data_IF_309533007702
#
_entry.id   IF_309533007702
#
_cell.length_a   1.000
_cell.length_b   1.000
_cell.length_c   1.000
_cell.angle_alpha   90.00
_cell.angle_beta   90.00
_cell.angle_gamma   90.00
#
_symmetry.space_group_name_H-M   'P 1'
#
loop_
_entity.id
_entity.type
_entity.pdbx_description
1 polymer ?
#
# COMPACT_ATOMS: atom_id res chain seq x y z
N UNK A 1 12.28 14.80 -35.01
CA UNK A 1 12.86 15.89 -34.47
C UNK A 1 12.17 16.44 -32.99
N UNK A 2 12.04 14.72 -32.12
CA UNK A 2 11.73 15.07 -30.61
C UNK A 2 12.65 15.57 -30.25
N UNK A 3 13.11 16.67 -29.36
CA UNK A 3 14.12 17.64 -28.11
C UNK A 3 13.32 16.76 -26.77
N UNK A 4 13.48 15.76 -26.52
CA UNK A 4 13.31 15.62 -24.90
C UNK A 4 14.43 16.18 -24.46
N UNK A 5 14.35 17.39 -23.73
CA UNK A 5 14.87 18.29 -22.85
C UNK A 5 14.85 17.47 -21.71
N UNK A 6 16.47 16.67 -21.44
CA UNK A 6 16.43 16.74 -20.74
C UNK A 6 16.96 17.26 -19.43
N UNK A 7 15.81 17.29 -18.12
CA UNK A 7 15.89 17.85 -16.84
C UNK A 7 16.31 17.39 -15.90
N UNK A 8 18.00 17.31 -15.75
CA UNK A 8 18.51 16.93 -14.74
C UNK A 8 18.26 17.13 -13.16
N UNK A 9 17.66 15.99 -12.45
CA UNK A 9 17.59 16.10 -11.06
C UNK A 9 17.07 14.55 -10.53
N UNK A 10 18.53 14.35 -10.00
CA UNK A 10 18.55 13.25 -8.51
C UNK A 10 17.03 11.84 -8.46
N UNK A 11 17.88 10.97 -8.59
CA UNK A 11 17.58 9.55 -8.56
C UNK A 11 15.92 9.11 -8.70
N UNK A 12 15.88 8.85 -9.92
CA UNK A 12 15.56 7.80 -10.58
C UNK A 12 15.55 6.32 -10.16
N UNK A 13 14.56 5.83 -8.51
CA UNK A 13 14.19 4.08 -9.18
C UNK A 13 14.82 3.46 -9.02
N UNK A 14 15.91 3.18 -7.52
CA UNK A 14 16.25 1.46 -7.77
C UNK A 14 15.48 1.34 -5.97
N UNK A 15 15.03 0.60 -6.10
CA UNK A 15 14.50 -0.19 -5.22
C UNK A 15 15.98 -1.12 -4.22
N UNK A 16 16.03 -0.53 -3.12
CA UNK A 16 17.05 -1.28 -2.55
C UNK A 16 16.52 -3.04 -2.13
N UNK A 17 16.89 -3.71 -3.06
CA UNK A 17 16.51 -4.91 -3.04
C UNK A 17 17.18 -5.66 -1.44
N UNK A 18 16.03 -6.33 -0.47
CA UNK A 18 16.49 -7.34 0.33
C UNK A 18 17.59 -7.91 -0.24
N UNK A 19 18.34 -8.33 0.83
CA UNK A 19 19.27 -9.35 0.17
C UNK A 19 18.49 -10.82 -0.18
N UNK A 20 17.67 -10.76 0.09
CA UNK A 20 16.73 -11.91 -0.23
C UNK A 20 16.05 -12.55 -1.25
N UNK A 21 15.63 -11.49 -2.03
CA UNK A 21 14.58 -10.73 -2.97
C UNK A 21 15.27 -10.29 -3.92
N UNK A 22 15.06 -10.94 -5.51
CA UNK A 22 15.14 -9.64 -6.36
C UNK A 22 14.06 -10.49 -7.89
N UNK A 23 13.41 -9.87 -8.28
CA UNK A 23 12.39 -9.77 -9.24
C UNK A 23 13.25 -10.00 -10.82
N UNK A 24 13.23 -11.02 -11.39
CA UNK A 24 14.06 -11.31 -12.87
C UNK A 24 13.44 -12.04 -13.97
N UNK A 25 13.22 -11.57 -15.56
CA UNK A 25 12.40 -11.95 -15.97
C UNK A 25 12.91 -13.00 -17.03
N UNK A 26 12.28 -14.43 -17.49
CA UNK A 26 12.62 -15.54 -18.11
C UNK A 26 12.44 -14.85 -19.51
N UNK A 27 13.38 -14.48 -20.03
CA UNK A 27 13.82 -14.66 -21.36
C UNK A 27 13.76 -15.86 -22.53
N UNK A 28 12.41 -16.25 -22.72
CA UNK A 28 12.29 -17.46 -23.91
C UNK A 28 12.71 -16.72 -25.35
N UNK A 29 14.29 -17.15 -25.69
CA UNK A 29 14.95 -17.24 -26.82
C UNK A 29 14.37 -18.21 -27.73
N UNK A 30 13.63 -17.89 -28.65
CA UNK A 30 13.72 -18.88 -30.24
C UNK A 30 15.31 -18.71 -30.94
N UNK A 31 15.81 -19.89 -30.84
CA UNK A 31 17.46 -19.70 -31.87
C UNK A 31 17.08 -19.72 -32.89
N UNK A 32 17.49 -18.30 -33.79
CA UNK A 32 17.65 -18.55 -34.96
C UNK A 32 19.20 -18.13 -35.70
N UNK A 33 19.90 -19.50 -36.13
CA UNK A 33 20.91 -19.46 -36.77
C UNK A 33 21.02 -18.56 -37.43
N UNK A 34 21.69 -17.75 -37.86
CA UNK A 34 22.60 -17.46 -38.92
C UNK A 34 24.22 -17.56 -39.03
N UNK A 35 24.77 -18.32 -39.81
CA UNK A 35 26.09 -19.05 -39.91
C UNK A 35 26.79 -17.38 -41.16
N UNK A 36 27.38 -16.79 -40.36
CA UNK A 36 28.98 -16.07 -41.49
C UNK A 36 30.07 -16.10 -40.87
N UNK A 37 30.82 -17.13 -41.62
CA UNK A 37 31.97 -17.40 -41.85
C UNK A 37 33.17 -16.11 -42.54
N UNK A 38 33.58 -15.42 -41.74
CA UNK A 38 35.11 -14.69 -42.68
C UNK A 38 36.65 -14.61 -41.89
N UNK A 39 37.55 -15.31 -42.25
CA UNK A 39 38.74 -15.30 -42.28
C UNK A 39 40.03 -14.12 -41.48
N UNK A 40 40.64 -14.64 -41.10
CA UNK A 40 41.80 -14.19 -40.33
C UNK A 40 42.66 -13.33 -41.10
N UNK A 41 43.18 -12.17 -41.02
CA UNK A 41 44.53 -11.33 -41.35
C UNK A 41 45.16 -10.50 -39.85
N UNK A 42 46.69 -10.65 -39.45
CA UNK A 42 47.19 -10.21 -38.37
C UNK A 42 47.60 -8.81 -38.85
N UNK A 43 47.76 -8.15 -37.28
CA UNK A 43 49.10 -7.43 -37.30
C UNK A 43 48.89 -5.62 -37.11
N UNK A 44 48.89 -5.20 -35.87
CA UNK A 44 48.69 -3.84 -35.50
C UNK A 44 48.67 -3.39 -33.90
N UNK A 45 49.75 -3.21 -33.25
CA UNK A 45 49.23 -3.07 -31.98
C UNK A 45 48.56 -1.63 -31.60
N UNK A 46 47.16 -2.24 -31.11
CA UNK A 46 46.03 -0.98 -30.72
C UNK A 46 46.61 -0.87 -29.61
N UNK A 47 46.37 0.88 -29.38
CA UNK A 47 45.90 1.41 -28.81
C UNK A 47 44.80 1.46 -27.79
N UNK A 48 45.22 1.89 -26.42
CA UNK A 48 44.47 1.33 -25.10
C UNK A 48 43.51 2.27 -25.23
N UNK A 49 42.26 2.13 -26.17
CA UNK A 49 40.95 3.07 -26.07
C UNK A 49 40.42 3.13 -24.66
N UNK A 50 40.36 4.07 -23.85
CA UNK A 50 39.39 3.41 -22.93
C UNK A 50 37.93 3.29 -23.00
N UNK A 51 37.72 1.61 -23.30
CA UNK A 51 36.34 1.47 -23.13
C UNK A 51 35.06 2.37 -22.27
N UNK A 52 34.29 2.77 -23.66
CA UNK A 52 33.43 3.43 -22.71
C UNK A 52 32.40 2.79 -22.37
N UNK A 53 32.03 3.49 -20.83
CA UNK A 53 31.08 2.92 -20.04
C UNK A 53 29.86 2.73 -20.53
N UNK A 54 29.25 1.52 -21.07
CA UNK A 54 28.04 1.67 -21.69
C UNK A 54 27.01 2.23 -21.03
N UNK A 55 26.15 3.72 -21.23
CA UNK A 55 25.12 4.21 -20.56
C UNK A 55 24.32 2.60 -19.67
N UNK A 56 24.58 2.79 -18.70
CA UNK A 56 23.19 1.78 -17.86
C UNK A 56 21.77 2.30 -18.27
N UNK A 57 21.29 1.93 -19.05
CA UNK A 57 20.03 2.05 -19.63
C UNK A 57 18.82 1.42 -18.51
N UNK A 58 18.66 2.37 -17.17
CA UNK A 58 17.39 1.44 -16.05
C UNK A 58 16.32 1.35 -16.83
N UNK A 59 16.03 0.10 -17.12
CA UNK A 59 14.64 -0.56 -17.45
C UNK A 59 13.68 -0.55 -16.02
N UNK A 60 12.00 0.50 -16.27
CA UNK A 60 11.47 0.69 -15.55
C UNK A 60 10.78 -1.12 -16.31
N UNK A 61 10.39 -2.16 -14.58
CA UNK A 61 10.08 -3.05 -15.00
C UNK A 61 8.34 -3.04 -15.27
N UNK A 62 7.91 -4.02 -15.98
CA UNK A 62 6.26 -3.68 -16.16
C UNK A 62 5.68 -4.24 -14.85
N UNK A 63 5.07 -3.15 -13.80
CA UNK A 63 4.22 -4.15 -12.93
C UNK A 63 3.49 -5.18 -13.01
N UNK A 64 2.61 -5.45 -13.98
CA UNK A 64 1.92 -6.75 -14.47
C UNK A 64 2.65 -7.94 -14.48
N UNK A 65 3.70 -7.73 -14.39
CA UNK A 65 4.82 -9.03 -15.18
C UNK A 65 5.54 -9.58 -13.92
N UNK A 66 5.34 -8.69 -12.60
CA UNK A 66 5.67 -9.27 -11.38
C UNK A 66 5.47 -10.32 -10.66
N UNK A 67 6.72 -11.26 -10.56
CA UNK A 67 6.07 -12.62 -9.84
C UNK A 67 7.25 -12.66 -8.52
N UNK A 68 7.01 -13.66 -7.37
CA UNK A 68 7.52 -13.77 -6.02
C UNK A 68 8.71 -15.23 -6.69
N UNK A 69 9.90 -14.49 -6.14
CA UNK A 69 10.99 -15.62 -6.28
C UNK A 69 11.86 -15.88 -5.49
N UNK A 70 11.47 -16.87 -4.50
CA UNK A 70 12.38 -17.06 -3.44
C UNK A 70 13.76 -17.73 -3.67
N UNK A 71 15.19 -16.92 -2.90
CA UNK A 71 16.45 -17.53 -3.12
C UNK A 71 16.05 -18.53 -2.61
N UNK A 72 16.06 -18.50 -1.25
CA UNK A 72 16.36 -19.67 -0.50
C UNK A 72 14.74 -19.88 0.13
N UNK A 73 13.95 -21.35 0.79
CA UNK A 73 13.03 -21.65 0.98
C UNK A 73 12.99 -20.68 1.94
N UNK A 74 11.68 -20.23 2.39
CA UNK A 74 11.66 -19.32 3.47
C UNK A 74 11.25 -20.03 5.05
N UNK A 75 12.30 -19.89 5.53
CA UNK A 75 11.96 -20.49 7.14
C UNK A 75 11.31 -19.93 8.03
N UNK A 76 11.81 -18.93 8.34
CA UNK A 76 10.63 -17.65 9.26
C UNK A 76 9.72 -17.03 8.85
N UNK A 77 8.13 -16.96 9.37
CA UNK A 77 7.13 -16.56 9.37
C UNK A 77 6.74 -15.70 10.13
N UNK A 78 6.43 -14.04 9.72
CA UNK A 78 5.50 -13.43 10.93
C UNK A 78 3.91 -13.24 10.57
N UNK A 79 3.12 -13.97 11.54
CA UNK A 79 1.83 -14.03 11.59
C UNK A 79 1.17 -13.18 12.15
N UNK A 80 0.37 -12.15 11.42
CA UNK A 80 0.03 -11.05 12.01
C UNK A 80 -1.40 -11.04 11.96
N UNK A 81 -2.68 -11.02 13.54
CA UNK A 81 -3.51 -11.65 13.28
C UNK A 81 -4.90 -9.94 13.99
N UNK A 82 -5.83 -9.50 13.44
CA UNK A 82 -6.67 -8.55 13.82
C UNK A 82 -6.74 -8.84 15.41
N UNK A 83 -6.57 -7.50 15.74
CA UNK A 83 -6.75 -7.24 17.61
C UNK A 83 -8.21 -7.14 17.77
N UNK A 84 -8.34 -7.99 19.11
CA UNK A 84 -10.19 -7.90 19.55
C UNK A 84 -11.11 -8.11 18.30
N UNK A 85 -10.72 -9.40 17.78
CA UNK A 85 -11.49 -9.98 16.58
C UNK A 85 -11.42 -11.94 16.90
N UNK A 86 -12.78 -11.74 17.65
CA UNK A 86 -13.02 -13.72 17.58
C UNK A 86 -12.92 -15.00 16.69
N UNK A 87 -13.32 -14.01 15.56
CA UNK A 87 -13.51 -14.47 14.09
C UNK A 87 -12.35 -15.25 13.94
N UNK A 88 -11.31 -14.58 13.85
CA UNK A 88 -9.39 -14.62 13.72
C UNK A 88 -9.08 -15.85 14.78
N UNK A 89 -8.98 -16.24 15.78
CA UNK A 89 -9.08 -16.78 16.66
C UNK A 89 -8.83 -18.17 16.07
N UNK A 90 -9.29 -18.99 15.73
CA UNK A 90 -9.81 -20.37 15.58
C UNK A 90 -8.74 -20.50 13.96
N UNK A 91 -9.22 -19.25 13.08
CA UNK A 91 -8.29 -19.68 11.76
C UNK A 91 -6.49 -19.27 12.24
N UNK A 92 -6.51 -18.36 13.06
CA UNK A 92 -4.77 -18.45 13.65
C UNK A 92 -4.29 -19.26 14.17
N UNK A 93 -5.02 -20.14 15.13
CA UNK A 93 -4.90 -21.26 15.91
C UNK A 93 -4.47 -22.54 14.70
N UNK A 94 -5.20 -23.07 13.10
CA UNK A 94 -5.24 -23.25 12.45
C UNK A 94 -3.94 -23.13 11.46
N UNK A 95 -3.57 -22.49 11.00
CA UNK A 95 -2.74 -21.60 10.45
C UNK A 95 -1.40 -21.68 11.17
N UNK A 96 -1.11 -21.38 12.55
CA UNK A 96 0.16 -21.24 13.68
C UNK A 96 0.26 -22.80 13.54
N UNK A 97 -0.24 -23.63 13.93
CA UNK A 97 -0.22 -25.33 14.32
C UNK A 97 0.14 -25.61 12.98
N UNK A 98 -0.37 -25.08 11.55
CA UNK A 98 -0.04 -26.15 10.54
C UNK A 98 1.47 -25.45 10.18
N UNK A 99 1.64 -24.41 10.19
CA UNK A 99 3.59 -23.46 9.92
C UNK A 99 4.25 -24.37 10.55
N UNK A 100 4.28 -24.82 11.91
CA UNK A 100 5.12 -25.25 13.32
C UNK A 100 4.94 -26.73 12.79
N UNK A 101 3.94 -27.56 12.81
CA UNK A 101 4.09 -29.22 12.59
C UNK A 101 4.41 -29.33 11.44
N UNK A 102 3.29 -28.88 10.22
CA UNK A 102 3.68 -29.96 8.72
C UNK A 102 4.84 -29.27 8.44
N UNK A 103 5.13 -27.71 8.27
CA UNK A 103 6.31 -26.94 7.76
C UNK A 103 7.33 -26.56 8.34
N UNK A 104 7.78 -26.86 9.62
CA UNK A 104 8.62 -27.34 10.57
C UNK A 104 8.95 -25.33 10.43
N UNK A 105 8.04 -24.49 10.22
CA UNK A 105 8.91 -23.48 9.69
C UNK A 105 8.61 -22.04 11.72
N UNK A 106 10.11 -21.09 11.93
CA UNK A 106 9.51 -20.80 12.87
C UNK A 106 8.24 -19.62 13.00
N UNK A 107 7.40 -19.71 13.85
CA UNK A 107 6.87 -18.29 13.51
C UNK A 107 6.87 -17.25 14.62
N UNK A 108 7.12 -16.13 14.65
CA UNK A 108 6.58 -15.09 15.13
C UNK A 108 5.64 -14.34 15.17
N UNK A 109 5.01 -14.08 16.09
CA UNK A 109 3.54 -13.54 16.99
C UNK A 109 4.34 -12.27 17.73
N UNK A 110 3.13 -10.91 17.75
CA UNK A 110 3.39 -10.16 18.92
C UNK A 110 3.14 -10.86 20.50
N UNK A 111 3.76 -9.96 21.36
CA UNK A 111 4.01 -10.30 22.66
C UNK A 111 2.70 -10.81 23.09
N UNK A 112 2.02 -9.37 22.48
CA UNK A 112 0.09 -9.45 22.87
C UNK A 112 -0.54 -10.48 22.80
N UNK A 113 -0.04 -11.78 21.83
CA UNK A 113 -0.97 -12.53 21.56
C UNK A 113 -0.89 -13.49 22.38
N UNK A 114 0.09 -13.49 23.29
CA UNK A 114 0.20 -14.86 23.98
C UNK A 114 -0.53 -14.12 25.80
N UNK A 115 -0.51 -12.71 25.78
CA UNK A 115 -1.72 -12.15 26.69
C UNK A 115 -3.11 -12.97 26.15
N UNK A 116 -3.68 -13.32 25.07
CA UNK A 116 -5.17 -13.37 24.87
C UNK A 116 -5.46 -14.54 25.70
N UNK A 117 -5.87 -14.90 26.49
CA UNK A 117 -6.83 -15.65 27.44
C UNK A 117 -7.92 -16.48 26.65
N UNK A 118 -8.47 -15.70 25.30
CA UNK A 118 -9.23 -16.71 24.73
C UNK A 118 -8.74 -17.42 23.80
N UNK A 119 -7.21 -17.75 23.82
CA UNK A 119 -6.38 -18.69 22.93
C UNK A 119 -6.04 -19.68 23.71
N UNK A 120 -6.24 -19.66 25.41
CA UNK A 120 -6.10 -20.95 26.07
C UNK A 120 -7.35 -21.84 26.04
N UNK A 121 -7.88 -21.23 25.23
CA UNK A 121 -9.47 -22.25 24.92
C UNK A 121 -9.17 -23.90 23.92
N UNK A 122 -8.31 -23.06 23.30
CA UNK A 122 -7.88 -23.99 21.83
C UNK A 122 -6.96 -25.06 22.39
N UNK A 123 -6.65 -26.66 22.58
CA UNK A 123 -5.67 -27.64 22.70
C UNK A 123 -5.02 -27.58 22.14
N UNK A 124 -5.15 -27.63 21.07
CA UNK A 124 -4.47 -26.81 19.74
C UNK A 124 -2.94 -26.08 20.12
N UNK A 125 -3.33 -24.68 20.70
CA UNK A 125 -2.57 -23.72 20.52
C UNK A 125 -1.90 -24.27 21.62
N UNK A 126 -1.50 -24.61 22.89
CA UNK A 126 -1.32 -24.96 24.16
C UNK A 126 0.35 -26.08 24.13
N UNK A 127 -0.25 -26.65 22.94
CA UNK A 127 1.00 -27.47 22.33
C UNK A 127 2.02 -27.23 21.88
N UNK A 128 1.76 -25.84 20.70
CA UNK A 128 2.56 -25.12 20.22
C UNK A 128 2.96 -23.69 21.04
N UNK A 129 2.51 -23.66 21.79
CA UNK A 129 2.30 -22.08 22.54
C UNK A 129 3.76 -21.49 22.65
N UNK A 130 4.59 -22.93 23.64
CA UNK A 130 5.93 -22.94 23.76
C UNK A 130 7.14 -22.35 22.67
N UNK A 131 6.79 -22.93 21.52
CA UNK A 131 7.21 -22.96 19.96
C UNK A 131 7.57 -21.69 19.47
N UNK A 132 6.71 -20.78 19.63
CA UNK A 132 6.02 -19.78 18.87
C UNK A 132 7.66 -18.23 19.36
N UNK A 133 7.91 -17.42 18.44
CA UNK A 133 8.76 -16.42 18.69
C UNK A 133 8.22 -15.12 19.14
N UNK A 134 8.27 -14.37 20.08
CA UNK A 134 7.17 -13.41 20.17
C UNK A 134 8.48 -12.06 19.92
N UNK A 135 7.69 -10.86 19.60
CA UNK A 135 8.16 -9.83 19.49
C UNK A 135 7.65 -8.79 20.04
N UNK A 136 8.14 -7.06 20.83
CA UNK A 136 7.46 -6.04 21.53
C UNK A 136 7.96 -5.32 20.15
N UNK A 137 6.66 -4.56 19.82
CA UNK A 137 6.86 -3.12 19.15
C UNK A 137 7.17 -1.86 19.71
N UNK A 138 8.01 -1.68 18.83
CA UNK A 138 8.97 -0.69 19.26
C UNK A 138 10.55 -0.55 20.29
N UNK A 139 10.58 -1.77 20.76
CA UNK A 139 11.77 -2.48 21.39
C UNK A 139 12.59 -3.35 20.67
N UNK A 140 11.65 -4.69 19.94
CA UNK A 140 12.63 -5.89 19.25
C UNK A 140 12.37 -4.89 17.66
N UNK A 141 13.72 -5.39 16.94
CA UNK A 141 14.40 -5.33 15.48
C UNK A 141 13.97 -6.30 14.70
N UNK A 142 12.84 -6.58 13.98
CA UNK A 142 12.41 -7.92 13.05
C UNK A 142 13.22 -7.52 11.82
N UNK A 143 13.43 -6.74 11.39
CA UNK A 143 14.81 -6.22 10.02
C UNK A 143 15.54 -7.94 10.00
N UNK A 144 15.27 -8.43 8.76
CA UNK A 144 16.21 -9.33 8.86
C UNK A 144 16.08 -10.67 8.99
N UNK A 145 14.71 -10.75 10.26
CA UNK A 145 14.78 -11.66 10.83
C UNK A 145 13.35 -12.73 10.48
N UNK A 146 12.71 -11.70 9.61
CA UNK A 146 11.72 -12.48 8.75
C UNK A 146 11.72 -12.79 7.34
N UNK A 147 11.28 -13.90 7.05
CA UNK A 147 11.96 -14.04 5.33
C UNK A 147 9.70 -13.95 5.14
N UNK A 148 8.92 -14.11 5.16
CA UNK A 148 7.07 -14.29 4.85
C UNK A 148 6.37 -13.92 5.80
N UNK A 149 5.43 -12.74 5.61
CA UNK A 149 4.03 -12.68 6.62
C UNK A 149 2.77 -12.93 6.16
N UNK A 150 2.31 -13.32 7.08
CA UNK A 150 0.99 -13.42 6.90
C UNK A 150 0.09 -12.76 7.71
N UNK A 151 -0.41 -12.14 6.97
CA UNK A 151 -1.99 -11.32 8.08
C UNK A 151 -3.52 -11.87 7.52
N UNK A 152 -3.77 -12.11 9.05
CA UNK A 152 -5.32 -12.82 9.30
C UNK A 152 -6.00 -11.84 9.53
N UNK A 153 -6.88 -11.28 8.87
CA UNK A 153 -7.81 -10.10 9.36
C UNK A 153 -8.15 -9.03 7.92
N UNK A 154 -8.55 -7.78 8.22
CA UNK A 154 -8.68 -6.76 6.84
C UNK A 154 -7.26 -6.25 6.64
N UNK A 155 -7.34 -4.78 5.97
CA UNK A 155 -6.44 -4.22 5.40
C UNK A 155 -5.68 -3.36 6.89
N UNK A 156 -6.34 -3.01 8.15
CA UNK A 156 -5.53 -2.75 8.85
C UNK A 156 -4.23 -3.92 9.41
N UNK A 157 -4.81 -4.69 8.91
CA UNK A 157 -3.36 -5.51 9.54
C UNK A 157 -2.07 -6.11 8.27
N UNK A 158 -2.31 -5.08 6.75
CA UNK A 158 -0.96 -4.75 6.27
C UNK A 158 -0.96 -3.79 6.27
N UNK A 159 -1.47 -2.47 6.97
CA UNK A 159 -0.95 -1.02 7.21
C UNK A 159 0.35 -1.47 8.77
N UNK A 160 -0.52 -2.42 9.81
CA UNK A 160 0.55 -2.44 10.87
C UNK A 160 1.89 -3.40 9.81
N UNK A 161 1.82 -4.33 8.95
CA UNK A 161 2.43 -4.86 8.78
C UNK A 161 3.94 -3.71 8.25
N UNK A 162 3.38 -2.78 7.49
CA UNK A 162 4.13 -1.71 6.90
C UNK A 162 4.66 -0.79 8.00
N UNK A 163 3.64 -0.74 8.98
CA UNK A 163 4.98 0.04 9.80
C UNK A 163 5.62 -0.34 10.64
N UNK A 164 5.70 -2.07 10.96
CA UNK A 164 6.88 -2.59 11.65
C UNK A 164 7.89 -2.46 10.51
N UNK A 165 8.00 -2.44 9.18
CA UNK A 165 9.02 -2.61 8.42
C UNK A 165 9.39 -1.00 8.07
N UNK A 166 9.91 -0.65 8.51
CA UNK A 166 10.13 0.83 7.58
C UNK A 166 11.28 1.16 6.93
N UNK A 167 11.44 -0.51 6.15
CA UNK A 167 12.35 -0.60 5.17
C UNK A 167 12.11 -1.64 4.51
N UNK A 168 13.13 -2.58 3.75
CA UNK A 168 12.14 -3.52 2.93
C UNK A 168 11.35 -4.40 3.81
N UNK A 169 10.30 -4.62 3.39
CA UNK A 169 8.87 -5.36 3.51
C UNK A 169 9.52 -6.80 3.07
N UNK A 170 9.71 -7.86 3.65
CA UNK A 170 9.11 -9.26 3.57
C UNK A 170 7.73 -9.31 2.86
N UNK A 171 7.74 -10.21 1.35
CA UNK A 171 6.85 -10.62 0.93
C UNK A 171 5.37 -10.96 1.88
N UNK A 172 4.07 -10.25 1.62
CA UNK A 172 2.85 -10.20 2.33
C UNK A 172 1.81 -10.44 1.75
N UNK A 173 1.50 -12.11 2.48
CA UNK A 173 -0.07 -13.07 1.91
C UNK A 173 -0.77 -12.38 2.91
N UNK A 174 -2.10 -11.95 2.59
CA UNK A 174 -3.27 -11.73 3.11
C UNK A 174 -4.40 -11.82 3.35
N UNK A 175 -5.27 -12.49 4.18
CA UNK A 175 -6.28 -13.34 4.16
C UNK A 175 -7.40 -12.03 4.83
N UNK A 176 -8.43 -12.09 4.16
CA UNK A 176 -9.92 -12.06 5.31
C UNK A 176 -10.58 -13.31 5.62
N UNK A 177 -11.35 -12.69 6.01
CA UNK A 177 -12.14 -13.65 7.14
C UNK A 177 -13.96 -13.15 7.68
N UNK A 178 -13.95 -12.49 6.98
CA UNK A 178 -15.09 -11.78 6.61
C UNK A 178 -15.63 -11.29 5.22
N UNK A 179 -16.22 -9.84 5.45
CA UNK A 179 -15.91 -9.31 3.98
C UNK A 179 -14.71 -8.97 3.30
N UNK A 180 -14.48 -8.95 2.07
CA UNK A 180 -13.27 -8.44 1.10
C UNK A 180 -13.22 -7.54 1.62
N UNK A 181 -11.81 -7.20 1.57
CA UNK A 181 -11.15 -5.94 1.82
C UNK A 181 -9.88 -5.39 0.72
N UNK A 182 -9.50 -4.27 0.07
CA UNK A 182 -8.82 -3.47 -0.75
C UNK A 182 -7.81 -4.43 -0.82
N UNK A 183 -6.44 -5.25 0.46
CA UNK A 183 -5.63 -5.07 0.41
C UNK A 183 -4.88 -6.95 0.53
N UNK A 184 -6.42 -7.48 0.99
CA UNK A 184 -6.60 -8.82 1.64
C UNK A 184 -7.24 -10.12 0.37
N UNK A 185 -6.65 -10.48 -0.58
CA UNK A 185 -7.68 -11.02 -1.85
C UNK A 185 -7.53 -12.85 -1.64
N UNK A 186 -6.83 -12.99 -0.37
CA UNK A 186 -7.08 -14.67 -0.18
C UNK A 186 -8.19 -14.93 0.96
N UNK A 187 -9.24 -15.68 0.25
CA UNK A 187 -9.44 -16.53 1.80
C UNK A 187 -9.02 -17.61 2.39
N UNK A 188 -9.61 -17.84 3.60
CA UNK A 188 -8.99 -18.59 4.65
C UNK A 188 -9.37 -20.13 4.65
N UNK A 189 -10.65 -20.52 3.84
CA UNK A 189 -11.00 -21.79 3.60
C UNK A 189 -9.76 -22.63 3.10
N UNK A 190 -9.15 -22.46 2.00
CA UNK A 190 -8.21 -23.16 1.49
C UNK A 190 -6.50 -22.94 2.05
N UNK A 191 -6.48 -22.16 2.88
CA UNK A 191 -5.11 -21.81 3.08
C UNK A 191 -4.16 -22.89 2.77
N UNK A 192 -4.08 -23.81 3.32
CA UNK A 192 -3.07 -24.79 2.95
C UNK A 192 -2.33 -24.57 1.64
N UNK A 193 -2.92 -25.21 0.63
CA UNK A 193 -3.09 -25.12 -0.65
C UNK A 193 -2.55 -23.71 -1.34
N UNK A 194 -2.98 -22.27 -0.90
CA UNK A 194 -2.45 -21.32 -1.35
C UNK A 194 -1.73 -21.19 -0.49
N UNK A 195 -0.79 -21.14 0.51
CA UNK A 195 0.21 -21.10 0.85
C UNK A 195 1.46 -22.04 0.49
N UNK A 196 1.36 -23.25 0.59
CA UNK A 196 2.02 -24.18 -0.29
C UNK A 196 2.39 -23.30 -1.92
N UNK A 197 1.49 -23.11 -3.25
CA UNK A 197 1.79 -22.36 -3.70
C UNK A 197 2.79 -20.91 -3.61
N UNK A 198 2.76 -20.52 -2.80
CA UNK A 198 3.29 -19.00 -2.75
C UNK A 198 4.76 -19.95 -1.96
N UNK A 199 4.97 -20.69 -1.45
CA UNK A 199 6.18 -20.97 -0.70
C UNK A 199 6.90 -21.87 -2.07
N UNK A 200 6.16 -22.20 -2.75
CA UNK A 200 6.78 -22.89 -3.80
C UNK A 200 7.68 -22.00 -4.90
N UNK A 201 6.73 -20.58 -4.94
CA UNK A 201 7.84 -19.27 -5.61
C UNK A 201 7.38 -18.95 -6.91
N UNK A 202 5.95 -18.97 -7.24
CA UNK A 202 5.38 -18.74 -8.74
C UNK A 202 4.39 -17.44 -8.43
N UNK A 203 3.77 -17.31 -7.49
CA UNK A 203 2.93 -16.02 -7.32
C UNK A 203 3.43 -14.51 -8.02
N UNK A 204 2.33 -14.04 -8.42
CA UNK A 204 1.95 -13.23 -8.48
C UNK A 204 2.38 -11.85 -7.52
N UNK A 205 2.76 -10.68 -7.99
CA UNK A 205 3.45 -9.74 -6.96
C UNK A 205 2.44 -8.43 -7.30
N UNK A 206 1.96 -7.77 -6.16
CA UNK A 206 1.86 -5.80 -6.72
C UNK A 206 2.81 -5.66 -6.05
N UNK A 207 4.11 -4.82 -6.08
CA UNK A 207 4.52 -3.58 -5.06
C UNK A 207 3.84 -2.52 -4.81
N UNK A 208 2.91 -2.40 -3.75
CA UNK A 208 2.53 -1.12 -3.34
C UNK A 208 3.34 0.21 -3.33
N UNK A 209 3.13 0.69 -3.68
CA UNK A 209 4.24 2.34 -3.26
C UNK A 209 4.27 2.63 -2.06
N UNK A 210 5.07 3.36 -1.23
CA UNK A 210 4.61 3.45 0.15
C UNK A 210 5.07 5.50 -0.19
N UNK A 211 4.53 6.20 0.38
CA UNK A 211 5.09 7.55 0.95
C UNK A 211 6.12 7.94 1.75
N UNK A 212 7.14 8.65 1.94
CA UNK A 212 8.11 8.81 2.23
C UNK A 212 8.19 9.72 2.90
N UNK A 213 7.68 10.41 4.43
CA UNK A 213 7.53 11.24 5.00
C UNK A 213 8.58 12.29 5.68
N UNK A 214 8.94 13.34 6.10
CA UNK A 214 9.73 13.73 6.78
C UNK A 214 9.14 15.22 7.43
N UNK A 215 9.40 15.53 8.65
CA UNK A 215 9.24 16.59 8.62
C UNK A 215 10.04 17.38 9.13
N UNK A 216 10.18 18.52 8.65
CA UNK A 216 11.17 19.58 8.64
C UNK A 216 10.62 20.52 10.10
N UNK A 217 11.68 20.62 10.96
CA UNK A 217 10.98 22.14 11.61
C UNK A 217 11.82 23.24 11.48
N UNK A 218 11.12 23.74 12.06
CA UNK A 218 12.14 25.43 11.69
C UNK A 218 13.35 25.78 12.48
N UNK A 219 13.08 25.14 13.98
CA UNK A 219 14.85 25.20 14.29
C UNK A 219 15.70 24.36 14.04
N UNK A 220 15.66 23.37 12.84
CA UNK A 220 16.83 22.64 11.88
C UNK A 220 16.89 23.57 10.72
N UNK A 221 16.47 24.45 9.99
CA UNK A 221 16.70 25.31 9.18
C UNK A 221 17.28 26.92 9.16
N UNK A 222 17.17 27.20 10.53
CA UNK A 222 18.19 28.45 11.51
C UNK A 222 19.69 28.56 11.32
N UNK A 223 19.69 27.54 12.33
CA UNK A 223 21.35 27.54 12.64
C UNK A 223 22.58 26.90 12.85
N UNK A 224 23.38 27.30 11.56
CA UNK A 224 24.32 26.53 11.48
C UNK A 224 25.44 26.86 12.16
N UNK A 225 25.38 27.58 13.63
CA UNK A 225 25.72 28.29 14.53
C UNK A 225 25.95 27.68 15.87
N UNK A 226 25.14 27.06 16.25
CA UNK A 226 24.62 26.41 17.86
C UNK A 226 24.43 25.02 18.10
N UNK A 227 25.98 24.57 17.89
CA UNK A 227 26.38 23.35 18.38
C UNK A 227 25.61 22.45 19.69
N UNK A 228 24.78 23.16 20.40
CA UNK A 228 24.36 22.47 21.89
C UNK A 228 23.28 22.28 21.79
N UNK A 229 21.83 22.04 20.78
CA UNK A 229 20.52 21.04 21.23
C UNK A 229 20.90 19.97 20.44
N UNK A 230 20.60 18.74 21.06
CA UNK A 230 20.80 17.41 20.40
C UNK A 230 19.64 17.47 19.20
N UNK A 231 20.55 17.34 18.05
CA UNK A 231 19.94 17.22 16.75
C UNK A 231 18.68 16.39 16.97
N UNK A 232 17.54 16.51 17.34
CA UNK A 232 16.39 15.52 17.22
C UNK A 232 16.34 14.33 15.67
N UNK A 233 16.70 13.79 15.75
CA UNK A 233 16.63 13.09 14.50
C UNK A 233 15.55 13.30 13.77
N UNK A 234 15.29 13.97 12.39
CA UNK A 234 13.95 14.11 11.70
C UNK A 234 13.53 13.00 11.27
N UNK A 235 11.76 13.19 11.86
CA UNK A 235 11.06 12.19 11.71
C UNK A 235 10.82 11.49 10.05
N UNK A 236 11.41 10.53 10.06
CA UNK A 236 11.37 9.51 8.78
C UNK A 236 10.32 8.76 9.02
N UNK A 237 9.26 8.47 8.27
CA UNK A 237 8.78 7.30 8.28
C UNK A 237 7.57 7.15 6.72
N UNK A 238 7.44 6.16 6.54
CA UNK A 238 7.48 5.16 5.11
C UNK A 238 5.52 4.97 5.68
N UNK A 239 4.84 5.44 4.95
CA UNK A 239 3.01 5.52 4.64
C UNK A 239 2.75 4.40 3.98
N UNK A 240 1.66 3.48 3.92
CA UNK A 240 1.23 3.02 2.76
C UNK A 240 0.15 4.15 2.11
N UNK A 241 -0.71 3.95 2.65
CA UNK A 241 -2.21 4.64 2.85
C UNK A 241 -2.33 6.07 2.31
N UNK A 242 -1.91 6.89 3.37
CA UNK A 242 -2.18 8.18 3.17
C UNK A 242 -1.02 9.22 4.81
N UNK A 243 -0.76 10.24 4.01
CA UNK A 243 0.04 11.05 5.18
C UNK A 243 -1.65 12.45 5.53
N UNK A 244 -2.00 12.90 6.39
CA UNK A 244 -2.95 13.39 6.75
C UNK A 244 -2.84 14.73 7.18
N UNK A 245 -2.79 15.65 6.76
CA UNK A 245 -2.63 17.05 7.34
C UNK A 245 -4.15 17.95 7.73
N UNK A 246 -4.47 17.88 9.16
CA UNK A 246 -5.51 18.44 9.11
C UNK A 246 -5.96 19.91 10.43
N UNK A 247 -6.96 20.48 10.83
CA UNK A 247 -6.97 21.31 11.63
C UNK A 247 -6.59 21.41 12.65
N UNK A 248 -6.81 19.88 13.41
CA UNK A 248 -6.77 19.51 14.85
C UNK A 248 -8.35 19.68 15.46
N UNK A 249 -7.51 20.16 16.52
CA UNK A 249 -9.08 20.68 17.56
C UNK A 249 -9.22 21.96 17.07
N UNK A 250 -8.78 22.86 16.65
CA UNK A 250 -9.10 23.98 16.20
C UNK A 250 -10.48 24.11 15.59
N UNK A 251 -11.29 25.18 15.94
CA UNK A 251 -12.65 25.59 15.72
C UNK A 251 -12.39 26.16 14.35
N UNK A 252 -11.09 26.66 13.93
CA UNK A 252 -11.28 27.21 12.96
C UNK A 252 -10.30 27.02 11.08
N UNK A 253 -10.79 27.18 10.31
CA UNK A 253 -9.99 26.58 9.10
C UNK A 253 -8.47 26.46 9.05
N UNK A 254 -8.01 25.52 8.82
CA UNK A 254 -6.42 24.96 8.22
C UNK A 254 -6.24 26.11 7.29
N UNK A 255 -4.85 26.85 7.74
CA UNK A 255 -4.33 27.39 6.01
C UNK A 255 -3.21 26.81 6.06
N UNK A 256 -2.78 26.03 4.94
CA UNK A 256 -2.12 24.90 4.67
C UNK A 256 -1.49 25.33 3.27
N UNK A 257 -0.18 25.58 3.03
CA UNK A 257 0.16 25.96 1.80
C UNK A 257 1.26 24.31 1.11
N UNK A 258 0.57 24.24 0.19
CA UNK A 258 1.07 23.26 -1.17
C UNK A 258 2.25 23.85 -1.97
N UNK A 259 3.59 23.23 -1.97
CA UNK A 259 4.33 23.18 -2.88
C UNK A 259 4.64 21.88 -3.42
N UNK A 260 4.89 21.78 -4.92
CA UNK A 260 5.28 20.89 -5.56
C UNK A 260 6.60 21.34 -6.60
N UNK A 261 7.63 20.68 -6.24
CA UNK A 261 9.38 20.48 -7.17
C UNK A 261 9.54 21.95 -6.33
N UNK A 262 8.77 22.60 -5.30
CA UNK A 262 9.29 23.94 -5.05
C UNK A 262 8.61 24.96 -5.48
N UNK A 263 7.91 24.52 -6.20
CA UNK A 263 6.84 25.66 -6.83
C UNK A 263 5.50 25.96 -5.95
N UNK A 264 4.96 26.90 -5.71
CA UNK A 264 3.70 27.00 -4.68
C UNK A 264 2.44 27.07 -5.98
N UNK A 265 2.41 25.77 -5.50
CA UNK A 265 0.84 25.73 -5.96
C UNK A 265 -0.64 26.09 -5.90
N UNK A 266 -0.97 26.36 -4.41
CA UNK A 266 -2.15 26.85 -3.88
C UNK A 266 -1.64 26.48 -2.30
N UNK A 267 -2.67 27.19 -1.70
CA UNK A 267 -3.12 27.61 0.09
C UNK A 267 -4.33 26.78 -0.01
N UNK A 268 -4.42 25.88 0.83
CA UNK A 268 -5.54 25.07 1.16
C UNK A 268 -6.27 25.68 2.65
N UNK A 269 -7.20 26.30 2.03
CA UNK A 269 -8.26 26.80 3.06
C UNK A 269 -9.20 25.71 3.27
N UNK A 270 -9.42 25.42 4.67
CA UNK A 270 -10.48 23.95 4.85
C UNK A 270 -10.16 22.90 6.32
N UNK A 271 -10.60 21.51 5.95
CA UNK A 271 -10.50 20.95 7.07
C UNK A 271 -9.48 20.08 7.33
N UNK A 272 -8.38 20.28 5.76
CA UNK A 272 -7.13 19.74 5.23
C UNK A 272 -6.71 19.28 4.40
N UNK A 273 -5.83 18.53 4.39
CA UNK A 273 -5.44 17.86 3.09
C UNK A 273 -4.80 16.41 3.00
N UNK A 274 -5.13 15.49 2.55
CA UNK A 274 -4.85 14.03 2.23
C UNK A 274 -3.46 14.31 1.46
N UNK A 275 -2.81 13.35 1.49
CA UNK A 275 -1.94 13.48 0.18
C UNK A 275 -1.43 11.36 0.22
N UNK A 276 -2.09 10.93 -0.45
CA UNK A 276 -2.34 9.61 -0.51
C UNK A 276 -1.13 8.28 -1.71
N UNK A 277 -1.15 7.44 -1.63
CA UNK A 277 -0.92 6.52 -2.73
C UNK A 277 -2.02 6.12 -3.35
N UNK A 278 -1.45 5.47 -4.49
CA UNK A 278 -2.58 4.31 -4.97
C UNK A 278 -3.70 3.62 -4.32
N UNK A 279 -2.78 2.57 -3.52
CA UNK A 279 -3.06 2.35 -2.19
C UNK A 279 -4.45 2.86 -1.15
N UNK A 280 -4.04 3.77 -1.01
CA UNK A 280 -4.57 4.41 0.00
C UNK A 280 -6.07 5.86 -0.68
N UNK A 281 -5.98 5.31 -2.19
CA UNK A 281 -6.95 6.08 -3.19
C UNK A 281 -8.22 5.50 -2.30
N UNK A 282 -8.60 4.14 -2.13
CA UNK A 282 -9.55 3.28 -1.24
C UNK A 282 -9.49 3.51 -0.01
N UNK A 283 -8.86 4.40 0.41
CA UNK A 283 -9.05 4.65 2.06
C UNK A 283 -9.70 6.25 2.43
N UNK A 284 -8.89 6.70 3.21
CA UNK A 284 -9.49 8.21 3.71
C UNK A 284 -9.90 8.56 2.51
N UNK A 285 -8.79 8.88 1.42
CA UNK A 285 -8.98 9.79 0.06
C UNK A 285 -10.26 9.35 -0.54
N UNK A 286 -11.20 8.49 -0.46
CA UNK A 286 -12.43 8.02 -1.47
C UNK A 286 -13.27 8.76 -0.50
N UNK A 287 -13.28 9.27 0.86
CA UNK A 287 -14.28 9.45 1.69
C UNK A 287 -14.35 11.02 1.24
N UNK A 288 -12.99 11.63 1.00
CA UNK A 288 -12.73 12.83 0.79
C UNK A 288 -12.81 13.29 -1.13
N UNK A 289 -13.97 12.19 -1.43
CA UNK A 289 -14.24 12.51 -2.83
C UNK A 289 -12.95 12.42 -3.89
N UNK A 290 -11.50 11.71 -3.38
CA UNK A 290 -10.75 11.39 -4.54
C UNK A 290 -11.08 9.94 -5.38
N UNK A 291 -10.83 10.20 -6.80
CA UNK A 291 -10.62 8.74 -7.60
C UNK A 291 -10.09 7.69 -7.00
N UNK A 292 -10.54 6.62 -7.31
CA UNK A 292 -9.56 5.27 -7.29
C UNK A 292 -8.91 4.72 -7.97
N UNK A 293 -7.64 4.61 -7.90
CA UNK A 293 -6.72 4.56 -8.79
C UNK A 293 -5.99 2.95 -8.42
N UNK A 294 -5.88 2.27 -9.49
CA UNK A 294 -5.00 0.87 -9.68
C UNK A 294 -3.43 0.87 -8.80
N UNK A 295 -2.88 0.11 -8.18
CA UNK A 295 -2.41 0.27 -6.86
C UNK A 295 -0.55 0.40 -8.13
N UNK A 296 -0.75 -0.21 -9.78
CA UNK A 296 0.23 -0.58 -10.42
C UNK A 296 0.55 1.59 -11.06
N UNK A 297 -0.64 2.28 -11.09
CA UNK A 297 -0.43 3.57 -11.80
C UNK A 297 1.05 4.23 -10.46
N UNK A 298 1.94 4.40 -11.13
CA UNK A 298 2.84 5.52 -10.72
C UNK A 298 3.08 6.74 -10.11
N UNK A 299 1.79 7.11 -8.93
CA UNK A 299 1.14 8.71 -9.04
C UNK A 299 1.12 8.78 -7.37
N UNK A 300 1.22 9.99 -7.08
CA UNK A 300 0.97 10.62 -6.01
C UNK A 300 0.04 11.22 -5.71
N UNK A 301 -1.24 11.17 -4.90
CA UNK A 301 -2.45 11.97 -5.21
C UNK A 301 -2.44 12.64 -4.05
N UNK A 302 -3.69 13.92 -4.23
CA UNK A 302 -3.61 15.42 -3.29
C UNK A 302 -5.00 15.61 -3.29
N UNK A 303 -5.74 15.26 -2.45
CA UNK A 303 -7.06 15.57 -1.95
C UNK A 303 -7.38 16.22 -1.12
N UNK A 304 -7.81 17.39 -1.29
CA UNK A 304 -8.49 18.64 0.16
C UNK A 304 -9.49 17.77 0.68
N UNK A 305 -9.55 18.29 2.15
CA UNK A 305 -10.71 17.65 3.18
C UNK A 305 -11.45 19.34 3.28
N UNK A 306 -13.05 19.18 2.83
CA UNK A 306 -13.80 19.90 2.97
C UNK A 306 -13.25 21.40 3.02
N UNK A 307 -13.20 21.69 1.55
CA UNK A 307 -11.92 22.89 1.16
C UNK A 307 -13.08 24.05 1.06
N UNK A 308 -12.74 25.36 1.07
CA UNK A 308 -13.68 26.64 1.73
C UNK A 308 -13.89 27.01 0.32
N UNK A 309 -12.52 26.72 -0.45
CA UNK A 309 -12.65 26.88 -2.76
C UNK A 309 -13.21 25.76 -3.07
N UNK A 310 -14.17 26.49 -3.78
CA UNK A 310 -14.94 25.46 -4.46
C UNK A 310 -14.28 24.90 -5.78
N UNK A 311 -13.24 25.21 -6.24
CA UNK A 311 -12.32 25.09 -7.42
C UNK A 311 -11.44 24.56 -6.87
N UNK A 312 -11.51 23.97 -5.81
CA UNK A 312 -10.30 23.02 -5.86
C UNK A 312 -10.72 21.44 -5.52
N UNK A 313 -10.25 20.95 -6.03
CA UNK A 313 -10.49 19.30 -6.99
C UNK A 313 -9.58 18.44 -6.23
N UNK A 314 -9.39 17.18 -6.02
CA UNK A 314 -8.31 16.33 -6.32
C UNK A 314 -7.42 15.56 -6.77
N UNK A 315 -6.39 16.09 -7.07
CA UNK A 315 -5.33 16.49 -8.35
C UNK A 315 -3.95 14.60 -8.24
N UNK A 316 -3.61 14.23 -9.22
CA UNK A 316 -2.93 13.20 -9.45
C UNK A 316 -1.87 13.54 -9.91
N UNK A 317 -0.81 14.15 -9.39
CA UNK A 317 0.26 13.94 -9.33
C UNK A 317 1.83 12.96 -10.06
N UNK A 318 2.99 12.57 -11.01
CA UNK A 318 3.58 11.85 -11.28
C UNK A 318 4.55 11.43 -9.55
N UNK A 319 4.83 9.89 -9.65
CA UNK A 319 5.13 9.41 -7.88
C UNK A 319 6.54 9.96 -8.19
N UNK A 320 7.26 10.55 -8.70
CA UNK A 320 8.81 11.02 -9.13
C UNK A 320 8.84 12.69 -8.52
N UNK A 321 8.06 13.23 -7.95
CA UNK A 321 8.06 14.63 -7.95
C UNK A 321 7.86 14.68 -6.09
N UNK A 322 8.28 16.07 -5.91
CA UNK A 322 8.50 16.45 -4.28
C UNK A 322 7.13 17.44 -3.71
N UNK A 323 6.46 16.66 -2.73
CA UNK A 323 5.42 17.54 -2.24
C UNK A 323 6.02 17.53 -1.02
N UNK A 324 5.79 19.26 -1.04
CA UNK A 324 6.26 19.92 0.44
C UNK A 324 4.77 20.84 1.01
N UNK A 325 4.57 20.56 2.20
CA UNK A 325 3.42 21.12 2.83
C UNK A 325 3.75 21.71 4.06
N UNK A 326 3.26 23.01 3.87
CA UNK A 326 3.53 23.52 5.37
C UNK A 326 2.71 24.35 5.81
N UNK A 327 2.38 24.70 7.04
CA UNK A 327 1.02 25.77 7.89
C UNK A 327 1.89 26.77 7.43
N UNK A 328 1.02 26.87 6.92
CA UNK A 328 1.04 28.90 6.25
C UNK A 328 1.39 30.01 7.93
N UNK A 329 2.21 30.96 7.41
CA UNK A 329 2.45 32.24 8.35
C UNK A 329 1.36 32.89 8.99
N UNK A 330 0.36 32.61 7.95
CA UNK A 330 -1.05 34.13 7.81
C UNK A 330 -2.02 33.03 8.67
N UNK A 331 -1.62 31.93 9.27
CA UNK A 331 -2.48 30.72 9.77
C UNK A 331 -2.61 31.21 10.77
N UNK A 332 -4.04 31.07 11.51
CA UNK A 332 -4.40 31.46 13.12
C UNK A 332 -4.52 30.76 13.95
N UNK A 333 -3.96 29.08 13.22
CA UNK A 333 -3.58 27.95 14.58
C UNK A 333 -2.33 27.09 13.54
N UNK A 334 -2.04 26.80 14.41
CA UNK A 334 -1.58 24.64 14.05
C UNK A 334 -2.31 23.91 12.88
N UNK A 335 -1.37 22.58 12.74
CA UNK A 335 -2.33 21.88 12.19
C UNK A 335 -1.75 20.68 12.68
N UNK A 336 -1.65 19.70 12.04
CA UNK A 336 -1.70 18.13 12.86
C UNK A 336 -1.70 17.63 11.75
N UNK A 337 -0.79 16.65 11.46
CA UNK A 337 -0.30 15.69 10.69
C UNK A 337 -0.21 14.02 11.47
N UNK A 338 -1.07 13.32 10.84
CA UNK A 338 -1.01 12.04 10.98
C UNK A 338 -0.64 11.29 9.79
N UNK A 339 -0.41 9.72 10.06
CA UNK A 339 0.17 9.04 8.98
C UNK A 339 -0.38 7.59 9.01
N UNK A 340 -0.96 7.11 8.10
CA UNK A 340 -1.67 5.95 8.08
C UNK A 340 -2.66 5.90 9.11
N UNK A 341 -3.25 6.93 9.82
CA UNK A 341 -4.39 7.16 10.60
C UNK A 341 -3.50 6.99 11.95
N UNK A 342 -2.15 7.09 12.19
CA UNK A 342 -1.45 6.66 12.98
C UNK A 342 -0.45 7.82 13.59
N UNK A 343 0.42 7.87 14.55
CA UNK A 343 0.80 8.56 15.26
C UNK A 343 0.97 10.07 14.70
N UNK A 344 0.07 10.82 15.25
CA UNK A 344 -0.69 11.79 15.27
C UNK A 344 0.66 13.01 16.17
N UNK A 345 0.99 14.04 15.18
CA UNK A 345 1.65 15.00 15.56
C UNK A 345 1.40 16.27 15.42
N UNK A 346 1.83 17.26 15.92
CA UNK A 346 1.49 18.74 15.62
C UNK A 346 2.85 18.85 15.10
N UNK A 347 1.73 20.27 13.91
CA UNK A 347 3.06 21.04 12.72
C UNK A 347 2.24 22.55 13.55
N UNK A 348 3.74 22.92 13.81
CA UNK A 348 4.20 24.37 14.13
C UNK A 348 3.95 25.39 13.22
N UNK A 349 3.44 26.72 13.18
CA UNK A 349 4.22 27.37 12.33
C UNK A 349 5.70 27.71 11.77
N UNK A 350 5.68 27.61 10.36
CA UNK A 350 6.99 27.31 9.69
C UNK A 350 7.99 25.64 9.97
N UNK A 351 7.07 24.92 10.67
CA UNK A 351 7.58 23.06 10.66
C UNK A 351 6.88 23.14 8.67
N UNK A 352 7.35 22.54 8.41
CA UNK A 352 6.47 21.49 6.71
C UNK A 352 7.18 20.28 6.61
N UNK A 353 6.22 18.86 5.93
CA UNK A 353 6.61 17.92 6.08
C UNK A 353 6.46 17.94 4.45
N UNK A 354 7.64 17.36 4.13
CA UNK A 354 8.02 17.29 2.74
C UNK A 354 8.10 15.83 2.85
N UNK A 355 7.19 15.46 1.33
CA UNK A 355 6.63 14.28 0.69
C UNK A 355 7.04 13.43 -0.54
N UNK A 356 7.46 12.37 -0.59
CA UNK A 356 8.47 11.98 -1.64
C UNK A 356 7.14 10.14 -1.89
N UNK A 357 7.86 9.73 -3.14
CA UNK A 357 7.44 8.14 -2.99
C UNK A 357 8.92 7.58 -2.64
N UNK A 358 8.67 6.53 -1.85
CA UNK A 358 9.41 5.83 -1.21
C UNK A 358 10.16 4.67 -2.42
N UNK A 359 11.31 4.30 -1.87
CA UNK A 359 12.25 3.32 -2.38
C UNK A 359 11.76 2.14 -1.75
N UNK A 360 10.95 2.01 -0.86
CA UNK A 360 10.75 0.58 -0.38
C UNK A 360 9.45 0.45 -0.35
N UNK A 361 8.78 -0.57 -1.74
CA UNK A 361 7.15 -0.95 -1.96
C UNK A 361 7.05 -1.95 -0.69
N UNK A 362 5.81 -1.77 -0.82
CA UNK A 362 5.37 -3.34 0.13
C UNK A 362 4.65 -4.45 -1.29
N UNK A 363 5.69 -5.46 -1.05
CA UNK A 363 5.45 -6.68 -1.76
C UNK A 363 4.30 -6.73 -1.35
N UNK A 364 3.38 -7.37 -1.84
CA UNK A 364 1.46 -8.27 -1.64
C UNK A 364 1.60 -9.01 -2.62
N UNK A 365 1.30 -10.50 -1.94
CA UNK A 365 1.01 -11.70 -2.92
C UNK A 365 -0.40 -10.95 -3.41
N UNK A 366 -0.57 -11.57 -5.37
CA UNK A 366 -2.28 -11.55 -5.23
C UNK A 366 -2.53 -13.06 -5.41
N UNK A 367 -3.86 -13.32 -4.90
CA UNK A 367 -4.57 -14.38 -5.43
C UNK A 367 -4.54 -15.39 -6.62
N UNK A 368 -4.89 -14.37 -7.39
CA UNK A 368 -4.82 -14.24 -8.66
C UNK A 368 -3.54 -14.02 -9.61
N UNK A 369 -3.69 -12.46 -9.84
CA UNK A 369 -3.00 -11.56 -10.60
C UNK A 369 -2.97 -10.33 -10.18
N UNK A 370 -2.81 -9.12 -10.14
CA UNK A 370 -2.89 -7.54 -9.97
C UNK A 370 -4.51 -7.22 -10.29
N UNK A 371 -4.90 -7.12 -11.81
CA UNK A 371 -5.39 -6.30 -12.05
C UNK A 371 -7.15 -7.25 -12.17
N UNK A 372 -7.02 -8.83 -11.43
CA UNK A 372 -8.08 -9.35 -11.18
C UNK A 372 -8.83 -9.08 -10.14
N UNK A 373 -7.94 -8.83 -8.95
CA UNK A 373 -7.70 -9.49 -7.52
C UNK A 373 -8.46 -8.04 -7.40
N UNK A 374 -7.89 -6.15 -7.83
CA UNK A 374 -8.09 -5.56 -7.77
C UNK A 374 -9.80 -4.96 -7.99
N UNK A 375 -10.54 -5.55 -9.35
CA UNK A 375 -11.41 -5.82 -9.81
C UNK A 375 -12.36 -5.93 -9.18
N UNK A 376 -12.19 -7.76 -8.82
CA UNK A 376 -12.45 -8.53 -7.59
C UNK A 376 -13.21 -7.54 -6.62
N UNK A 377 -12.05 -7.23 -5.68
CA UNK A 377 -12.49 -5.96 -4.84
C UNK A 377 -12.87 -4.94 -4.58
N UNK A 378 -12.88 -4.38 -5.79
CA UNK A 378 -13.85 -2.87 -6.04
C UNK A 378 -15.52 -3.74 -6.18
N UNK A 379 -15.79 -4.47 -7.17
CA UNK A 379 -17.13 -5.35 -7.23
C UNK A 379 -17.96 -5.45 -5.63
N UNK A 380 -17.04 -6.56 -5.02
CA UNK A 380 -17.52 -6.89 -3.59
C UNK A 380 -17.46 -5.99 -2.43
N UNK A 381 -16.64 -4.66 -2.40
CA UNK A 381 -16.11 -3.79 -1.36
C UNK A 381 -17.49 -2.77 -2.00
N UNK A 382 -17.83 -2.24 -2.80
CA UNK A 382 -18.80 -1.16 -3.22
C UNK A 382 -19.73 -1.48 -4.03
N UNK A 383 -20.38 -2.70 -4.53
CA UNK A 383 -21.12 -3.27 -5.07
C UNK A 383 -21.33 -2.73 -6.44
N UNK A 384 -19.98 -2.93 -6.85
CA UNK A 384 -20.28 -1.85 -8.06
C UNK A 384 -20.91 -2.41 -9.42
N UNK A 385 -21.75 -1.92 -9.45
CA UNK A 385 -22.69 -2.10 -10.87
C UNK A 385 -23.75 -3.36 -10.16
N UNK A 386 -24.24 -3.41 -8.83
CA UNK A 386 -25.35 -4.49 -8.48
C UNK A 386 -26.90 -3.73 -8.62
N UNK A 387 -27.21 -2.75 -9.84
CA UNK A 387 -28.20 -2.71 -10.62
C UNK A 387 -28.98 -3.44 -11.26
N UNK A 388 -30.57 -3.69 -11.32
CA UNK A 388 -31.05 -4.30 -12.10
C UNK A 388 -30.90 -3.95 -13.86
N UNK A 389 -29.86 -4.58 -14.68
CA UNK A 389 -29.88 -4.25 -16.22
C UNK A 389 -31.20 -3.70 -16.51
N UNK A 390 -30.78 -2.14 -16.95
CA UNK A 390 -31.96 -1.43 -17.73
C UNK A 390 -32.59 -2.44 -19.04
N UNK A 391 -33.63 -3.19 -19.14
CA UNK A 391 -34.28 -4.05 -19.81
C UNK A 391 -34.51 -3.02 -21.41
N UNK A 392 -34.13 -3.61 -22.43
CA UNK A 392 -34.39 -2.84 -23.79
C UNK A 392 -35.61 -2.44 -24.42
N UNK A 393 -35.60 -1.31 -24.64
CA UNK A 393 -36.92 -0.91 -24.80
C UNK A 393 -37.72 -1.58 -25.75
N UNK A 394 -38.80 -2.41 -25.72
CA UNK A 394 -39.29 -3.23 -26.44
C UNK A 394 -40.57 -1.96 -26.60
N UNK A 395 -40.93 -2.07 -27.77
CA UNK A 395 -41.09 -1.09 -28.60
C UNK A 395 -42.53 -1.18 -28.75
N UNK A 396 -43.38 -1.95 -28.27
CA UNK A 396 -44.68 -2.46 -28.48
C UNK A 396 -44.99 -2.41 -27.17
N UNK A 397 -44.56 -2.38 -25.64
CA UNK A 397 -45.40 -2.96 -24.33
C UNK A 397 -45.54 -1.12 -23.65
N UNK A 398 -44.82 0.05 -24.43
CA UNK A 398 -44.72 1.39 -23.50
C UNK A 398 -46.06 2.20 -24.38
N UNK A 399 -46.68 1.92 -25.26
CA UNK A 399 -47.85 2.48 -25.42
C UNK A 399 -49.35 2.12 -24.06
N UNK A 400 -49.54 1.01 -23.39
CA UNK A 400 -50.09 0.28 -23.03
C UNK A 400 -50.33 0.41 -21.42
N UNK A 401 -49.28 1.14 -21.11
CA UNK A 401 -49.42 1.66 -19.68
C UNK A 401 -49.38 2.65 -19.06
N UNK A 402 -50.17 3.84 -20.24
CA UNK A 402 -50.26 5.34 -19.35
C UNK A 402 -51.85 4.85 -18.80
N UNK A 403 -51.84 3.90 -18.21
CA UNK A 403 -53.51 3.95 -17.14
C UNK A 403 -53.55 3.05 -16.06
N UNK A 404 -52.89 4.62 -15.19
CA UNK A 404 -53.10 4.32 -13.46
C UNK A 404 -53.29 3.14 -12.89
N UNK A 405 -53.08 2.40 -12.61
CA UNK A 405 -53.10 1.16 -11.55
C UNK A 405 -52.03 1.02 -10.26
N UNK A 406 -51.41 1.90 -9.69
CA UNK A 406 -50.77 1.38 -7.83
C UNK A 406 -52.10 2.48 -7.06
N UNK A 407 -52.77 1.29 -6.92
CA UNK A 407 -53.44 1.74 -5.20
C UNK A 407 -54.38 0.72 -5.64
N UNK A 408 -54.10 -1.17 -5.03
CA UNK A 408 -54.75 -1.49 -3.98
C UNK A 408 -54.70 -2.94 -3.67
N UNK A 409 -53.40 -3.28 -3.90
CA UNK A 409 -53.15 -4.65 -3.86
C UNK A 409 -51.98 -5.08 -2.53
N UNK A 410 -51.75 -3.60 -1.85
CA UNK A 410 -51.11 -4.02 -0.41
C UNK A 410 -51.86 -3.97 0.68
N UNK A 411 -53.85 -3.63 0.78
CA UNK A 411 -54.60 -4.03 1.94
C UNK A 411 -54.94 -5.33 2.33
N UNK A 412 -54.85 -6.11 1.28
CA UNK A 412 -55.18 -7.60 1.50
C UNK A 412 -54.84 -8.49 2.19
N UNK A 413 -53.88 -8.34 2.90
CA UNK A 413 -52.70 -9.53 3.05
C UNK A 413 -52.60 -9.05 4.99
N UNK A 414 -53.10 -8.42 5.42
CA UNK A 414 -53.36 -8.25 7.16
C UNK A 414 -54.56 -8.20 7.82
N UNK A 415 -56.08 -8.89 7.25
CA UNK A 415 -56.81 -9.30 7.79
C UNK A 415 -57.31 -10.77 7.99
N UNK A 416 -56.15 -11.46 7.28
CA UNK A 416 -56.25 -12.88 7.27
C UNK A 416 -55.52 -13.51 8.97
N UNK A 417 -54.50 -13.10 9.47
CA UNK A 417 -53.95 -13.44 10.65
C UNK A 417 -54.15 -13.78 11.93
N UNK A 418 -55.54 -13.17 12.34
CA UNK A 418 -56.02 -12.72 13.64
C UNK A 418 -56.94 -13.62 13.53
N UNK A 419 -57.21 -14.82 14.28
CA UNK A 419 -58.30 -15.69 14.89
C UNK A 419 -57.24 -16.01 16.30
#
# INVERSE_FOLDING_TARGET
MCLVTMVASGDLFCVPQSPQCKCHFVEDRHDDNNNNTETETASAPKEIVPVAKKPEYRTIQDPASQRLTWYKPPLTVLVIKKVRDVSVLSPFVQLVHWLIEEKRMVVFVEAAVMEDTQLDQYKAFLKIKDKLMTFKDGKDDLTDKIDFIICLGGDGTLLYASQLFQQSVPPVMAFHLGSLGFLTPFQFHNFQEQVNNVLEGHAALTLRSRLRCIIMKKSDQGNAGDKSKLKKIPTNLLVLNEVVVDRGPSPYLSNIDLFLDGKHITSVQGDGLIVSTPTGSTAYAVAAGASMIHPSVPAIMVTPICPHSLSFRPIVVPAGVELKISVSPDSRNTSWVSFDGRNRQELLHGDSLRVTTSIYPVPSICAQDQISDWFDSLAECLHWNVRKRQKHLDELTDLTHSSSNDTLDSLDRELIEKE
#
